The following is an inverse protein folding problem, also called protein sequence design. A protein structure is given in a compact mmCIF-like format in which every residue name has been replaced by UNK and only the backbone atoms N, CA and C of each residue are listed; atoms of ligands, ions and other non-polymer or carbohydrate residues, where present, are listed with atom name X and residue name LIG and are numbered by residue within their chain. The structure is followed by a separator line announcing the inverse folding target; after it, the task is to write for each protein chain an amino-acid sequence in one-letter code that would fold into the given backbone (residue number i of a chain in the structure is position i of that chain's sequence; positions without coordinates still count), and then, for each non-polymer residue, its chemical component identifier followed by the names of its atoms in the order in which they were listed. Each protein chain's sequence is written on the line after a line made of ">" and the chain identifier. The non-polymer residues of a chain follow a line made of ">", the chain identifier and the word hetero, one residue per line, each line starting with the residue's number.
data_IF_181912049828
#
_entry.id   IF_181912049828
#
_cell.length_a   1.000
_cell.length_b   1.000
_cell.length_c   1.000
_cell.angle_alpha   90.00
_cell.angle_beta   90.00
_cell.angle_gamma   90.00
#
_symmetry.space_group_name_H-M   'P 1'
#
loop_
_entity.id
_entity.type
_entity.pdbx_description
1 polymer ?
#
# COMPACT_ATOMS: atom_id res chain seq x y z
N UNK A 1 -25.03 -9.55 -18.73
CA UNK A 1 -25.18 -8.66 -17.97
C UNK A 1 -24.94 -7.77 -17.21
N UNK A 2 -24.33 -5.70 -17.40
CA UNK A 2 -23.65 -5.49 -17.84
C UNK A 2 -23.85 -4.79 -15.96
N UNK A 3 -23.30 -4.93 -14.78
CA UNK A 3 -22.96 -4.76 -13.88
C UNK A 3 -23.95 -3.21 -13.31
N UNK A 4 -24.59 -2.80 -12.60
CA UNK A 4 -25.39 -1.57 -12.08
C UNK A 4 -24.58 -0.36 -11.83
N UNK A 5 -24.98 0.44 -12.08
CA UNK A 5 -24.17 2.13 -11.92
C UNK A 5 -23.17 2.07 -10.28
N UNK A 6 -22.54 1.35 -10.21
CA UNK A 6 -21.66 1.75 -8.58
C UNK A 6 -21.38 3.04 -8.31
N UNK A 7 -21.81 3.20 -7.37
CA UNK A 7 -21.52 4.98 -6.85
C UNK A 7 -19.86 4.82 -6.61
N UNK A 8 -19.40 6.12 -6.96
CA UNK A 8 -18.24 6.42 -6.62
C UNK A 8 -17.96 5.95 -4.79
N UNK A 9 -18.96 6.13 -3.72
CA UNK A 9 -18.42 6.46 -2.62
C UNK A 9 -18.54 4.59 -2.01
N UNK A 10 -19.39 3.52 -3.19
CA UNK A 10 -19.46 2.13 -3.22
C UNK A 10 -18.33 1.46 -3.58
N UNK A 11 -17.78 1.93 -4.12
CA UNK A 11 -16.21 1.73 -5.32
C UNK A 11 -15.29 1.50 -3.77
N UNK A 12 -14.92 3.33 -3.63
CA UNK A 12 -14.13 3.51 -2.45
C UNK A 12 -13.85 2.59 -1.51
N UNK A 13 -15.48 1.75 -0.89
CA UNK A 13 -15.41 0.91 0.36
C UNK A 13 -14.97 -0.51 0.23
N UNK A 14 -15.13 -1.06 -1.31
CA UNK A 14 -14.45 -1.57 -1.47
C UNK A 14 -12.91 -1.91 -2.21
N UNK A 15 -12.81 -0.74 -2.48
CA UNK A 15 -11.66 -0.50 -3.36
C UNK A 15 -10.17 -1.28 -2.33
N UNK A 16 -10.12 -0.96 -1.11
CA UNK A 16 -9.08 -1.51 0.27
C UNK A 16 -9.60 -3.19 0.58
N UNK A 17 -10.46 -3.59 -0.45
CA UNK A 17 -10.63 -5.43 -0.12
C UNK A 17 -10.64 -5.92 -0.99
N UNK A 18 -10.66 -7.15 -0.60
CA UNK A 18 -10.33 -8.31 -1.58
C UNK A 18 -11.51 -8.46 -2.91
N UNK A 19 -12.67 -7.66 -2.38
CA UNK A 19 -13.48 -8.09 -3.42
C UNK A 19 -13.25 -6.61 -4.65
N UNK A 20 -12.67 -5.91 -4.31
CA UNK A 20 -12.49 -4.27 -4.83
C UNK A 20 -11.69 -4.26 -6.51
N UNK A 21 -12.33 -3.57 -7.20
CA UNK A 21 -11.36 -3.71 -8.23
C UNK A 21 -10.39 -3.48 -8.21
N UNK A 22 -9.26 -3.24 -7.39
CA UNK A 22 -7.64 -3.23 -7.10
C UNK A 22 -6.80 -4.46 -6.31
N UNK A 23 -8.12 -5.74 -6.38
CA UNK A 23 -7.46 -6.82 -5.63
C UNK A 23 -6.23 -7.40 -5.95
N UNK A 24 -6.41 -7.69 -7.66
CA UNK A 24 -5.05 -8.46 -8.32
C UNK A 24 -3.68 -7.06 -7.92
N UNK A 25 -4.09 -6.29 -7.94
CA UNK A 25 -2.66 -5.07 -8.06
C UNK A 25 -2.35 -4.95 -6.30
N UNK A 26 -3.43 -4.94 -5.10
CA UNK A 26 -2.90 -5.04 -3.81
C UNK A 26 -2.55 -6.57 -3.15
N UNK A 27 -2.76 -7.83 -3.50
CA UNK A 27 -2.41 -8.98 -3.58
C UNK A 27 -0.89 -9.30 -4.31
N UNK A 28 -0.71 -8.61 -5.33
CA UNK A 28 0.84 -8.54 -6.21
C UNK A 28 1.39 -8.22 -5.13
N UNK A 29 1.64 -6.89 -4.98
CA UNK A 29 2.65 -6.24 -3.68
C UNK A 29 2.31 -6.48 -2.86
N UNK A 30 1.67 -7.28 -1.85
CA UNK A 30 1.50 -7.95 -0.69
C UNK A 30 2.53 -9.27 -0.70
N UNK A 31 2.26 -9.69 -2.00
CA UNK A 31 3.34 -11.14 -2.36
C UNK A 31 4.70 -11.02 -2.61
N UNK A 32 4.84 -9.40 -3.19
CA UNK A 32 6.06 -8.81 -3.43
C UNK A 32 7.12 -8.35 -1.74
N UNK A 33 6.03 -8.12 -0.95
CA UNK A 33 6.54 -7.55 0.24
C UNK A 33 6.68 -9.19 1.25
N UNK A 34 5.41 -9.72 1.02
CA UNK A 34 5.88 -11.12 2.07
C UNK A 34 7.07 -12.04 1.51
N UNK A 35 7.49 -11.91 0.62
CA UNK A 35 8.99 -12.64 -0.44
C UNK A 35 10.07 -12.05 0.44
N UNK A 36 10.04 -10.82 0.63
CA UNK A 36 11.15 -10.29 1.56
C UNK A 36 10.96 -9.37 3.14
N UNK A 37 11.64 -10.00 4.60
CA UNK A 37 11.17 -9.48 5.83
C UNK A 37 11.68 -8.33 5.77
N UNK A 38 12.76 -7.48 5.37
CA UNK A 38 13.02 -6.31 5.39
C UNK A 38 11.82 -5.32 4.73
N UNK A 39 11.61 -5.66 3.52
CA UNK A 39 10.80 -4.74 3.08
C UNK A 39 9.20 -4.57 3.60
N UNK A 40 8.98 -5.74 3.77
CA UNK A 40 8.03 -6.56 4.75
C UNK A 40 7.89 -5.09 6.43
N UNK A 41 9.14 -5.11 6.77
CA UNK A 41 8.86 -4.21 8.08
C UNK A 41 9.51 -3.01 7.79
N UNK A 42 9.88 -2.42 6.66
CA UNK A 42 9.88 -1.48 6.25
C UNK A 42 8.25 -1.15 5.49
N UNK A 43 7.50 -1.63 5.32
CA UNK A 43 6.22 -1.23 5.21
C UNK A 43 5.12 -1.59 5.74
N UNK A 44 5.82 -1.91 7.15
CA UNK A 44 4.70 -1.84 8.28
C UNK A 44 4.61 -0.69 9.31
N UNK A 45 6.49 -0.25 8.72
CA UNK A 45 6.49 0.91 9.52
C UNK A 45 6.24 1.69 9.00
N UNK A 46 5.86 2.00 7.78
CA UNK A 46 5.53 3.18 6.73
C UNK A 46 4.14 3.35 7.00
N UNK A 47 3.29 2.36 7.24
CA UNK A 47 1.58 2.14 7.06
C UNK A 47 1.01 2.08 8.30
N UNK A 48 1.69 1.34 9.62
CA UNK A 48 1.11 2.03 11.27
C UNK A 48 1.83 3.56 11.71
N UNK A 49 2.77 4.20 11.27
CA UNK A 49 3.03 5.63 11.66
C UNK A 49 2.15 6.65 11.01
N UNK A 50 1.83 7.36 12.22
CA UNK A 50 1.15 8.96 11.38
C UNK A 50 1.95 9.73 10.67
N UNK A 51 3.29 9.80 10.80
CA UNK A 51 4.24 10.79 10.61
C UNK A 51 4.87 9.62 9.50
N UNK A 52 5.92 10.67 8.94
CA UNK A 52 6.88 10.19 7.63
C UNK A 52 7.95 9.51 8.57
N UNK A 53 7.96 8.43 8.07
CA UNK A 53 9.38 7.39 8.75
C UNK A 53 10.58 7.72 8.25
N UNK A 54 12.24 7.41 8.64
CA UNK A 54 13.22 7.43 7.77
C UNK A 54 13.62 5.66 7.65
N UNK A 55 13.99 5.59 6.40
CA UNK A 55 14.29 3.96 6.45
C UNK A 55 15.78 3.93 5.66
N UNK A 56 16.52 3.02 5.54
CA UNK A 56 17.47 2.02 4.98
C UNK A 56 17.25 2.75 3.45
N UNK A 57 18.07 3.56 2.55
CA UNK A 57 17.91 3.73 1.51
C UNK A 57 17.68 2.78 0.70
N UNK A 58 18.09 1.70 0.44
CA UNK A 58 17.96 0.65 -0.17
C UNK A 58 16.43 0.75 0.09
N UNK A 59 15.83 -0.11 0.77
CA UNK A 59 14.19 -0.45 0.92
C UNK A 59 13.66 0.81 0.70
N UNK A 60 13.84 2.09 0.70
CA UNK A 60 12.93 3.61 0.12
C UNK A 60 13.09 3.32 -1.13
N UNK A 61 14.42 3.23 -2.01
CA UNK A 61 14.22 2.85 -3.72
C UNK A 61 13.29 1.87 -3.87
N UNK A 62 13.73 0.81 -3.40
CA UNK A 62 12.73 -0.19 -3.73
C UNK A 62 11.55 -0.29 -3.83
N UNK A 63 10.79 0.62 -2.21
CA UNK A 63 9.71 0.71 -1.95
C UNK A 63 8.51 2.02 -3.13
N UNK A 64 9.67 2.78 -3.34
CA UNK A 64 9.42 4.16 -3.91
C UNK A 64 9.11 3.55 -5.52
N UNK A 65 10.25 2.56 -6.10
CA UNK A 65 10.28 2.03 -7.87
C UNK A 65 9.05 1.19 -7.90
N UNK A 66 8.88 0.88 -6.72
CA UNK A 66 7.48 0.27 -6.76
C UNK A 66 6.10 0.95 -6.36
N UNK A 67 6.43 1.85 -6.46
CA UNK A 67 5.19 3.16 -6.37
C UNK A 67 4.48 2.92 -5.15
N UNK A 68 4.91 2.40 -3.90
CA UNK A 68 4.07 1.66 -2.73
C UNK A 68 4.00 2.85 -1.91
N UNK A 69 5.08 3.77 -1.69
CA UNK A 69 5.87 4.80 -0.83
C UNK A 69 5.49 6.17 -2.01
N UNK A 70 6.16 7.65 -1.36
CA UNK A 70 6.40 8.33 -2.07
C UNK A 70 7.62 8.88 -0.46
N UNK A 71 8.43 9.38 -1.47
CA UNK A 71 9.38 10.26 -0.07
C UNK A 71 9.35 11.47 0.15
N UNK A 72 9.02 12.10 1.51
CA UNK A 72 9.04 13.92 1.66
C UNK A 72 10.40 13.76 2.52
N UNK A 73 11.04 14.75 1.63
CA UNK A 73 12.70 14.81 1.94
C UNK A 73 12.79 13.45 1.90
N UNK A 74 13.96 13.08 3.18
CA UNK A 74 14.36 11.71 2.96
C UNK A 74 13.63 10.61 4.30
N UNK A 75 11.93 10.75 4.39
CA UNK A 75 11.23 10.09 5.08
C UNK A 75 9.87 9.40 3.92
N UNK A 76 10.12 8.37 4.29
CA UNK A 76 8.67 7.76 3.38
C UNK A 76 7.03 7.67 4.05
N UNK A 77 6.50 8.04 3.18
CA UNK A 77 4.71 8.19 3.48
C UNK A 77 3.63 7.19 2.37
N UNK A 78 2.49 6.40 3.12
CA UNK A 78 2.29 5.53 1.77
C UNK A 78 1.85 6.55 0.94
N UNK A 79 2.19 6.06 -0.43
CA UNK A 79 1.81 6.74 -1.47
C UNK A 79 0.19 7.18 -1.75
N UNK A 80 -1.19 6.63 -1.42
CA UNK A 80 -2.25 6.99 -1.16
C UNK A 80 -2.85 6.47 0.16
N UNK A 81 -4.03 6.87 0.46
CA UNK A 81 -4.77 5.89 1.32
C UNK A 81 -5.20 5.03 1.34
N UNK A 82 -4.98 4.57 0.12
CA UNK A 82 -5.71 2.94 -0.19
C UNK A 82 -4.62 1.66 0.06
N UNK A 83 -3.32 2.10 0.36
CA UNK A 83 -2.25 1.31 0.45
C UNK A 83 -1.78 1.08 2.11
N UNK A 84 -2.32 2.66 2.62
CA UNK A 84 -2.22 2.46 4.27
C UNK A 84 -3.17 1.62 4.92
N UNK A 85 -4.89 1.42 3.85
CA UNK A 85 -5.61 0.78 4.96
C UNK A 85 -5.71 -0.52 4.47
N UNK A 86 -5.26 -1.20 3.01
CA UNK A 86 -5.12 -2.29 2.60
C UNK A 86 -4.12 -3.36 3.47
N UNK A 87 -2.67 -2.29 3.66
CA UNK A 87 -1.67 -2.94 4.19
C UNK A 87 -1.32 -2.92 5.32
N UNK A 88 -2.00 -2.44 6.02
CA UNK A 88 -2.04 -2.29 7.43
C UNK A 88 -2.84 -3.04 8.33
N UNK A 89 -3.60 -3.68 7.37
CA UNK A 89 -4.70 -5.03 7.99
C UNK A 89 -4.14 -6.12 7.74
N UNK A 90 -3.17 -6.54 7.40
CA UNK A 90 -2.32 -7.98 6.45
C UNK A 90 -0.76 -7.67 6.29
N UNK A 91 -0.15 -6.98 6.50
CA UNK A 91 1.54 -6.73 6.93
C UNK A 91 1.60 -6.83 8.84
#
# INVERSE_FOLDING_TARGET
>A
MWLGEQSLPQLLQTAPTERGIYRCHLQRYLQLLHADSELTEAMQAVVYNALPVPLLPHLSYRLEQAGLIRLQRDRAVPRCPLYREYLSARL
#
